data_IF_461777102629
#
_entry.id   IF_461777102629
#
_cell.length_a   1.000
_cell.length_b   1.000
_cell.length_c   1.000
_cell.angle_alpha   90.00
_cell.angle_beta   90.00
_cell.angle_gamma   90.00
#
_symmetry.space_group_name_H-M   'P 1'
#
loop_
_entity.id
_entity.type
_entity.pdbx_description
1 polymer ?
#
# COMPACT_ATOMS: atom_id res chain seq x y z
N UNK A 1 12.31 -12.51 -33.82
CA UNK A 1 11.35 -12.05 -33.04
C UNK A 1 11.38 -12.61 -31.93
N UNK A 2 11.53 -11.27 -30.87
CA UNK A 2 11.59 -12.10 -29.29
C UNK A 2 10.30 -12.33 -28.81
N UNK A 3 10.22 -13.69 -28.51
CA UNK A 3 9.42 -14.34 -27.94
C UNK A 3 9.65 -14.60 -26.48
N UNK A 4 8.60 -13.81 -25.68
CA UNK A 4 8.60 -13.77 -24.60
C UNK A 4 7.80 -14.82 -23.29
N UNK A 5 8.47 -15.42 -22.60
CA UNK A 5 7.43 -16.31 -21.69
C UNK A 5 6.58 -15.52 -20.90
N UNK A 6 5.79 -16.56 -20.06
CA UNK A 6 4.38 -16.01 -19.42
C UNK A 6 5.45 -15.77 -18.03
N UNK A 7 6.52 -16.50 -17.73
CA UNK A 7 7.28 -16.06 -16.31
C UNK A 7 8.16 -14.64 -16.81
N UNK A 8 8.42 -15.10 -18.22
CA UNK A 8 9.50 -13.63 -17.84
C UNK A 8 8.58 -12.21 -18.03
N UNK A 9 7.55 -11.93 -18.33
CA UNK A 9 6.46 -11.20 -18.08
C UNK A 9 6.08 -11.08 -16.37
N UNK A 10 5.99 -11.95 -15.75
CA UNK A 10 5.64 -11.92 -14.17
C UNK A 10 7.09 -11.04 -13.75
N UNK A 11 8.12 -12.01 -14.08
CA UNK A 11 9.25 -11.33 -13.42
C UNK A 11 9.39 -9.92 -13.64
N UNK A 12 8.96 -9.12 -15.05
CA UNK A 12 8.87 -7.92 -15.25
C UNK A 12 8.22 -7.33 -14.84
N UNK A 13 6.57 -8.59 -14.10
CA UNK A 13 6.04 -7.08 -13.44
C UNK A 13 6.10 -6.92 -12.00
N UNK A 14 6.89 -8.04 -11.40
CA UNK A 14 7.74 -8.23 -10.22
C UNK A 14 8.54 -6.71 -9.56
N UNK A 15 9.23 -6.93 -10.58
CA UNK A 15 10.27 -6.21 -10.49
C UNK A 15 9.65 -4.15 -10.86
N UNK A 16 8.72 -4.19 -11.56
CA UNK A 16 8.16 -2.94 -11.74
C UNK A 16 6.54 -2.44 -11.04
N UNK A 17 6.11 -3.45 -10.18
CA UNK A 17 5.19 -3.54 -9.59
C UNK A 17 5.05 -4.46 -8.43
N UNK A 18 6.44 -4.49 -8.03
CA UNK A 18 6.73 -4.81 -6.77
C UNK A 18 6.10 -4.34 -5.31
N UNK A 19 6.45 -4.94 -4.43
CA UNK A 19 5.62 -4.20 -3.12
C UNK A 19 6.30 -3.37 -2.56
N UNK A 20 5.64 -2.65 -1.36
CA UNK A 20 6.51 -1.54 -0.60
C UNK A 20 7.23 -2.46 0.67
N UNK A 21 8.17 -2.43 1.23
CA UNK A 21 8.46 -3.15 2.31
C UNK A 21 8.91 -2.44 3.07
N UNK A 22 8.50 -2.39 4.94
CA UNK A 22 8.23 -1.40 5.48
C UNK A 22 8.96 -2.44 6.74
N UNK A 23 10.11 -1.83 7.06
CA UNK A 23 10.55 -2.61 8.86
C UNK A 23 9.64 -1.85 9.67
N UNK A 24 9.65 -2.58 10.77
CA UNK A 24 9.16 -2.34 11.88
C UNK A 24 10.30 -2.76 13.51
N UNK A 25 10.21 -3.57 12.95
CA UNK A 25 11.83 -4.26 13.59
C UNK A 25 12.25 -5.25 13.16
N UNK A 26 13.80 -5.69 13.93
CA UNK A 26 14.67 -7.05 13.15
C UNK A 26 13.64 -8.19 12.22
N UNK A 27 12.21 -8.51 13.13
CA UNK A 27 11.63 -9.65 13.03
C UNK A 27 10.17 -9.58 11.79
N UNK A 28 9.93 -8.39 12.03
CA UNK A 28 8.74 -7.67 11.75
C UNK A 28 8.89 -6.74 10.76
N UNK A 29 8.45 -7.11 8.94
CA UNK A 29 8.29 -6.26 8.25
C UNK A 29 7.36 -6.55 7.52
N UNK A 30 6.28 -5.27 7.42
CA UNK A 30 4.76 -4.75 6.45
C UNK A 30 5.79 -4.76 4.95
N UNK A 31 4.21 -5.78 4.85
CA UNK A 31 4.55 -5.76 3.00
C UNK A 31 3.10 -4.74 2.24
N UNK A 32 3.46 -4.06 1.87
CA UNK A 32 2.19 -3.08 1.02
C UNK A 32 2.21 -3.88 -0.19
N UNK A 33 1.14 -3.99 -0.55
CA UNK A 33 0.86 -4.56 -1.77
C UNK A 33 0.35 -3.59 -2.48
N UNK A 34 1.17 -3.50 -4.37
CA UNK A 34 0.96 -2.97 -5.27
C UNK A 34 -0.58 -2.56 -5.60
N UNK A 35 -1.47 -1.91 -5.53
CA UNK A 35 -2.53 -1.63 -6.24
C UNK A 35 -2.89 -2.12 -7.15
N UNK A 36 -2.23 -2.49 -8.51
CA UNK A 36 -2.38 -3.00 -9.87
C UNK A 36 -2.05 -4.55 -9.34
N UNK A 37 -1.61 -5.08 -8.28
CA UNK A 37 -1.70 -6.60 -7.65
C UNK A 37 -3.00 -7.05 -6.37
N UNK A 38 -3.75 -5.91 -6.45
CA UNK A 38 -5.18 -5.82 -5.85
C UNK A 38 -5.82 -6.29 -6.32
N UNK A 39 -6.87 -7.42 -5.56
CA UNK A 39 -8.30 -7.90 -6.32
C UNK A 39 -9.15 -6.54 -6.59
N UNK A 40 -10.00 -6.60 -7.74
CA UNK A 40 -11.03 -5.32 -7.99
C UNK A 40 -11.75 -4.85 -7.22
N UNK A 41 -12.23 -5.55 -5.98
CA UNK A 41 -12.74 -5.43 -4.99
C UNK A 41 -12.10 -4.47 -4.14
N UNK A 42 -10.66 -4.76 -3.44
CA UNK A 42 -9.72 -3.97 -3.09
C UNK A 42 -9.05 -2.44 -3.59
N UNK A 43 -9.39 -2.82 -5.01
CA UNK A 43 -9.00 -1.45 -5.47
C UNK A 43 -10.25 -0.11 -5.34
N UNK A 44 -11.08 -0.89 -5.06
CA UNK A 44 -12.53 0.40 -5.37
C UNK A 44 -12.71 0.60 -3.59
N UNK A 45 -12.49 -0.42 -2.89
CA UNK A 45 -12.34 0.08 -1.32
C UNK A 45 -11.08 1.41 -1.28
N UNK A 46 -9.78 0.97 -2.24
CA UNK A 46 -8.61 1.97 -2.17
C UNK A 46 -9.43 3.59 -2.33
N UNK A 47 -10.10 3.06 -3.45
CA UNK A 47 -10.56 4.50 -4.09
C UNK A 47 -11.29 5.02 -3.35
N UNK A 48 -12.43 4.34 -3.22
CA UNK A 48 -13.06 5.00 -1.76
C UNK A 48 -12.73 5.32 -0.47
N UNK A 49 -11.83 5.25 0.25
CA UNK A 49 -10.74 5.88 1.02
C UNK A 49 -10.24 7.12 0.59
N UNK A 50 -9.35 6.95 -0.83
CA UNK A 50 -9.35 8.05 -1.18
C UNK A 50 -9.63 9.11 -1.67
N UNK A 51 -11.39 8.86 -2.17
CA UNK A 51 -12.28 10.07 -1.73
C UNK A 51 -12.77 10.50 -0.54
N UNK A 52 -12.55 9.65 0.30
CA UNK A 52 -13.10 10.31 1.97
C UNK A 52 -11.50 10.82 2.17
N UNK A 53 -10.75 11.08 2.10
CA UNK A 53 -9.20 11.86 2.34
C UNK A 53 -9.63 13.04 1.36
N UNK A 54 -9.59 13.09 0.53
CA UNK A 54 -10.15 14.54 -0.07
C UNK A 54 -11.41 14.96 0.23
N UNK A 55 -12.33 14.51 0.57
CA UNK A 55 -13.31 14.63 1.07
C UNK A 55 -13.89 14.66 2.31
N UNK A 56 -14.54 15.77 2.94
CA UNK A 56 -14.95 15.74 4.13
C UNK A 56 -13.81 16.60 5.14
N UNK A 57 -13.98 17.85 6.20
CA UNK A 57 -12.89 18.14 7.17
C UNK A 57 -13.33 17.56 7.99
N UNK A 58 -14.61 16.56 8.33
CA UNK A 58 -14.67 16.00 9.36
C UNK A 58 -14.66 14.39 9.90
N UNK A 59 -14.22 13.84 9.25
CA UNK A 59 -13.22 12.64 9.46
C UNK A 59 -11.98 12.20 9.68
N UNK A 60 -11.82 11.51 10.90
CA UNK A 60 -10.39 11.15 11.55
C UNK A 60 -9.44 10.61 10.10
N UNK A 61 -9.04 11.79 9.69
CA UNK A 61 -8.05 10.95 8.35
C UNK A 61 -6.85 10.27 8.66
N UNK A 62 -6.33 10.34 10.06
CA UNK A 62 -5.56 9.19 10.73
C UNK A 62 -6.15 7.78 10.34
N UNK A 63 -7.59 7.46 10.61
CA UNK A 63 -8.24 6.43 10.73
C UNK A 63 -8.57 5.97 9.14
N UNK A 64 -8.93 6.62 8.41
CA UNK A 64 -8.73 6.44 6.83
C UNK A 64 -7.93 6.25 6.58
N UNK A 65 -6.25 6.86 6.46
CA UNK A 65 -4.71 6.31 6.22
C UNK A 65 -4.62 4.53 7.03
N UNK A 66 -4.80 4.53 8.09
CA UNK A 66 -4.77 3.73 8.99
C UNK A 66 -5.54 2.28 7.79
N UNK A 67 -6.80 2.35 7.62
CA UNK A 67 -7.54 1.78 6.92
C UNK A 67 -7.23 1.12 5.89
N UNK A 68 -6.82 2.05 4.72
CA UNK A 68 -5.80 2.52 3.55
C UNK A 68 -4.50 0.92 3.39
N UNK A 69 -3.77 1.29 4.75
CA UNK A 69 -2.69 0.64 4.92
C UNK A 69 -2.67 -0.68 5.16
N UNK A 70 -4.12 -1.08 6.02
CA UNK A 70 -4.53 -2.64 6.48
C UNK A 70 -5.03 -3.24 5.33
N UNK A 71 -5.57 -2.49 4.12
CA UNK A 71 -6.49 -2.92 2.75
C UNK A 71 -4.98 -3.74 1.99
N UNK A 72 -4.02 -2.46 1.89
CA UNK A 72 -2.70 -2.74 1.03
C UNK A 72 -1.98 -3.65 1.44
N UNK A 73 -2.23 -3.49 2.53
CA UNK A 73 -0.61 -4.83 3.47
C UNK A 73 -1.61 -6.30 3.07
N UNK A 74 -0.50 -7.08 2.85
CA UNK A 74 -0.18 -8.44 2.76
C UNK A 74 -0.91 -9.29 3.59
N UNK A 75 -0.50 -8.70 5.27
CA UNK A 75 -1.10 -9.57 6.18
C UNK A 75 -1.57 -8.44 7.13
N UNK A 76 -2.88 -8.34 7.41
CA UNK A 76 -3.62 -7.42 8.11
C UNK A 76 -3.11 -7.54 9.69
N UNK A 77 -2.82 -8.66 9.97
CA UNK A 77 -2.46 -8.55 11.77
C UNK A 77 -0.87 -8.04 12.09
N UNK A 78 0.11 -8.09 10.72
CA UNK A 78 1.54 -7.16 10.71
C UNK A 78 1.30 -6.14 10.24
N UNK A 79 0.17 -5.40 9.90
CA UNK A 79 -0.60 -4.35 9.52
C UNK A 79 -0.97 -3.40 10.43
N UNK A 80 -1.91 -3.92 11.38
CA UNK A 80 -2.15 -3.81 12.75
C UNK A 80 -0.91 -3.62 13.87
N UNK A 81 0.18 -4.49 13.83
CA UNK A 81 1.19 -3.99 14.53
C UNK A 81 1.97 -2.60 13.87
N UNK A 82 2.10 -2.28 12.90
CA UNK A 82 3.00 -0.80 11.97
C UNK A 82 1.92 0.04 12.84
N UNK A 83 0.29 0.16 12.89
CA UNK A 83 -0.38 1.19 12.87
C UNK A 83 -0.47 1.29 13.84
N UNK A 84 -0.39 0.55 15.20
CA UNK A 84 -0.05 0.41 16.87
C UNK A 84 1.54 1.42 17.24
N UNK A 85 2.34 0.75 16.53
CA UNK A 85 3.48 1.57 16.99
C UNK A 85 3.50 2.98 16.12
N UNK A 86 2.63 3.44 14.95
CA UNK A 86 2.20 4.96 14.74
C UNK A 86 1.38 5.14 16.00
N UNK A 87 1.05 4.82 16.73
CA UNK A 87 -0.11 5.16 17.82
C UNK A 87 -0.88 6.71 17.12
N UNK A 88 -1.29 6.47 16.11
CA UNK A 88 -2.76 7.54 15.19
C UNK A 88 -1.80 8.87 15.11
N UNK A 89 -0.49 9.07 15.07
CA UNK A 89 0.06 10.23 14.63
C UNK A 89 0.07 10.15 12.82
N UNK A 90 -1.01 11.42 12.56
CA UNK A 90 -0.83 11.58 11.38
C UNK A 90 -0.26 11.64 10.27
N UNK A 91 1.06 12.31 10.52
CA UNK A 91 2.30 12.82 9.90
C UNK A 91 2.83 11.56 9.71
N UNK A 92 2.91 10.70 10.43
CA UNK A 92 3.80 8.86 9.98
C UNK A 92 2.98 8.26 9.57
N UNK A 93 1.17 8.30 9.45
CA UNK A 93 0.55 7.63 8.66
C UNK A 93 0.71 8.42 7.35
N UNK A 94 0.63 9.33 6.97
CA UNK A 94 0.48 10.14 5.42
C UNK A 94 2.15 9.82 5.25
N UNK A 95 3.03 10.21 5.74
CA UNK A 95 4.59 9.64 5.31
C UNK A 95 4.35 8.48 4.62
N UNK A 96 4.17 7.25 5.35
CA UNK A 96 3.79 6.02 4.71
C UNK A 96 2.75 5.46 3.91
N UNK A 97 1.94 5.85 3.35
CA UNK A 97 0.65 6.12 2.86
C UNK A 97 1.32 6.71 1.42
N UNK A 98 1.94 8.06 1.36
CA UNK A 98 3.22 8.28 0.51
C UNK A 98 4.73 7.95 -0.13
N UNK A 99 4.98 7.11 0.64
CA UNK A 99 5.91 6.06 0.34
C UNK A 99 5.68 4.95 -0.41
N UNK A 100 4.18 4.25 0.22
CA UNK A 100 3.73 3.20 -0.42
C UNK A 100 3.25 4.15 -2.18
N UNK A 101 2.59 5.19 -2.00
CA UNK A 101 2.38 5.80 -3.23
C UNK A 101 3.25 5.90 -4.45
N UNK A 102 3.97 6.52 -3.74
CA UNK A 102 5.33 6.66 -4.18
C UNK A 102 6.17 5.03 -5.44
N UNK A 103 6.41 4.94 -4.74
CA UNK A 103 6.74 3.26 -5.08
C UNK A 103 5.44 2.34 -5.65
N UNK A 104 3.94 2.52 -6.19
CA UNK A 104 3.13 2.65 -7.08
C UNK A 104 3.59 3.42 -7.95
N UNK A 105 3.74 4.63 -8.62
CA UNK A 105 4.29 5.34 -9.46
C UNK A 105 5.04 5.04 -10.25
N UNK A 106 6.58 4.98 -9.17
CA UNK A 106 7.73 4.97 -10.17
C UNK A 106 7.37 3.08 -11.04
N UNK A 107 6.54 2.65 -11.29
CA UNK A 107 6.54 1.41 -12.76
C UNK A 107 5.85 2.51 -14.26
N UNK A 108 5.72 3.32 -13.83
CA UNK A 108 5.03 4.21 -15.05
C UNK A 108 6.55 4.85 -15.56
N UNK A 109 7.57 4.30 -15.05
CA UNK A 109 8.84 5.02 -16.06
C UNK A 109 9.21 4.32 -17.64
#
# INVERSE_FOLDING_TARGET
>A
MATFSLDDIRSAADAKYGSTDIQIDDKTTVVLRNPLRLSKAERDDLGSLQDKLDGDEALDQADVLADAIRLVAKDKKIAEKLIDQIDGDLALLAQVFSTYSKGTQAGEA
#
